data_IF_643700992399
#
_entry.id   IF_643700992399
#
_cell.length_a   1.000
_cell.length_b   1.000
_cell.length_c   1.000
_cell.angle_alpha   90.00
_cell.angle_beta   90.00
_cell.angle_gamma   90.00
#
_symmetry.space_group_name_H-M   'P 1'
#
loop_
_entity.id
_entity.type
_entity.pdbx_description
1 polymer ?
#
# COMPACT_ATOMS: atom_id res chain seq x y z
N UNK A 1 64.14 -27.37 1.04
CA UNK A 1 63.87 -27.25 -0.10
C UNK A 1 61.69 -27.79 0.00
N UNK A 2 61.07 -26.99 0.66
CA UNK A 2 59.70 -27.43 1.25
C UNK A 2 58.67 -26.72 -0.03
N UNK A 3 58.01 -26.90 -0.27
CA UNK A 3 56.24 -28.06 0.37
C UNK A 3 55.08 -28.18 -0.68
N UNK A 4 54.48 -29.43 -0.65
CA UNK A 4 53.15 -29.91 -1.79
C UNK A 4 52.43 -28.57 -1.51
N UNK A 5 51.34 -28.39 -2.57
CA UNK A 5 50.39 -27.71 -2.85
C UNK A 5 49.03 -28.53 -2.26
N UNK A 6 48.07 -27.46 -1.61
CA UNK A 6 47.18 -27.84 -1.29
C UNK A 6 46.40 -27.18 -1.69
N UNK A 7 45.17 -27.43 -1.86
CA UNK A 7 43.82 -26.55 -2.58
C UNK A 7 43.09 -25.84 -1.26
N UNK A 8 42.52 -24.53 -1.54
CA UNK A 8 41.78 -23.95 -0.23
C UNK A 8 41.36 -22.73 -1.73
N UNK A 9 39.81 -22.59 -0.92
CA UNK A 9 38.96 -21.79 -1.74
C UNK A 9 38.59 -20.30 -1.97
N UNK A 10 38.80 -19.77 -3.04
CA UNK A 10 38.32 -18.41 -2.79
C UNK A 10 37.53 -17.90 -2.15
N UNK A 11 37.64 -16.61 -0.96
CA UNK A 11 37.16 -15.88 0.00
C UNK A 11 35.64 -15.35 -0.73
N UNK A 12 34.68 -15.38 -0.01
CA UNK A 12 33.26 -14.81 0.01
C UNK A 12 33.50 -13.46 -0.30
N UNK A 13 32.44 -12.87 -1.33
CA UNK A 13 32.27 -11.74 -2.01
C UNK A 13 31.60 -11.04 -0.75
N UNK A 14 32.20 -9.99 -0.45
CA UNK A 14 31.73 -9.09 0.60
C UNK A 14 29.78 -8.65 -0.16
N UNK A 15 28.95 -8.31 0.84
CA UNK A 15 27.53 -7.83 0.17
C UNK A 15 27.72 -6.57 -0.38
N UNK A 16 27.16 -6.04 -1.61
CA UNK A 16 27.26 -4.88 -2.50
C UNK A 16 26.99 -3.51 -1.52
N UNK A 17 27.90 -2.33 -1.07
CA UNK A 17 27.51 -1.39 -0.58
C UNK A 17 27.36 -0.67 -1.39
N UNK A 18 25.66 0.06 -0.78
CA UNK A 18 24.60 0.92 -1.46
C UNK A 18 25.11 2.01 -1.96
N UNK A 19 26.56 2.55 -2.57
CA UNK A 19 26.72 3.23 -3.34
C UNK A 19 27.09 3.42 -4.83
N UNK A 20 26.56 2.10 -5.14
CA UNK A 20 26.51 1.56 -6.67
C UNK A 20 25.34 1.36 -7.03
N UNK A 21 24.44 2.05 -6.83
CA UNK A 21 22.88 1.77 -7.59
C UNK A 21 22.64 2.96 -7.67
N UNK A 22 23.56 4.55 -8.33
CA UNK A 22 22.98 5.63 -9.03
C UNK A 22 24.09 5.86 -9.67
N UNK A 23 24.30 5.17 -10.79
CA UNK A 23 24.99 6.18 -12.23
C UNK A 23 24.78 5.40 -13.60
N UNK A 24 23.32 5.63 -14.15
CA UNK A 24 22.66 5.83 -15.82
C UNK A 24 21.87 6.67 -16.16
N UNK A 25 22.55 7.59 -16.79
CA UNK A 25 21.18 8.06 -17.78
C UNK A 25 21.48 7.57 -19.36
N UNK A 26 20.40 6.75 -19.68
CA UNK A 26 20.10 6.45 -20.67
C UNK A 26 19.55 7.57 -21.62
N UNK A 27 20.31 8.43 -22.83
CA UNK A 27 19.95 9.60 -23.71
C UNK A 27 18.54 9.70 -23.52
N UNK A 28 17.29 10.90 -23.66
CA UNK A 28 16.79 10.63 -24.63
C UNK A 28 15.16 11.01 -24.22
N UNK A 29 14.80 10.75 -22.76
CA UNK A 29 13.16 10.91 -22.77
C UNK A 29 12.50 12.53 -22.17
N UNK A 30 11.87 12.84 -23.08
CA UNK A 30 10.87 13.89 -23.11
C UNK A 30 10.18 13.87 -21.72
N UNK A 31 10.62 14.42 -20.92
CA UNK A 31 9.27 14.48 -19.71
C UNK A 31 7.96 15.01 -20.23
N UNK A 32 7.23 13.80 -20.08
CA UNK A 32 5.58 14.28 -19.79
C UNK A 32 5.32 13.66 -18.98
N UNK A 33 4.54 14.78 -18.41
CA UNK A 33 3.74 14.57 -17.20
C UNK A 33 3.51 13.48 -16.28
N UNK A 34 4.15 13.84 -15.15
CA UNK A 34 4.29 12.73 -14.16
C UNK A 34 3.30 13.23 -13.35
N UNK A 35 2.13 12.85 -12.86
CA UNK A 35 1.22 13.07 -12.04
C UNK A 35 0.01 12.30 -11.55
N UNK A 36 0.23 11.17 -12.44
CA UNK A 36 -1.07 10.00 -12.25
C UNK A 36 -0.94 8.83 -11.96
N UNK A 37 0.00 8.32 -11.32
CA UNK A 37 0.19 6.81 -10.87
C UNK A 37 0.81 6.50 -9.17
N UNK A 38 0.34 7.30 -8.66
CA UNK A 38 0.91 6.88 -7.09
C UNK A 38 -0.84 6.76 -6.50
N UNK A 39 -2.05 6.38 -7.04
CA UNK A 39 -3.24 7.01 -6.83
C UNK A 39 -4.22 5.57 -5.81
N UNK A 40 -3.42 5.12 -5.55
CA UNK A 40 -3.83 3.98 -4.07
C UNK A 40 -3.17 4.89 -3.11
N UNK A 41 -4.17 5.20 -1.63
CA UNK A 41 -4.05 5.66 -0.80
C UNK A 41 -5.02 4.68 0.39
N UNK A 42 -4.51 3.62 1.01
CA UNK A 42 -5.11 3.01 2.19
C UNK A 42 -5.26 3.70 3.70
N UNK A 43 -6.52 4.44 3.71
CA UNK A 43 -6.76 5.05 5.12
C UNK A 43 -6.93 4.35 5.85
N UNK A 44 -6.37 4.27 7.17
CA UNK A 44 -6.52 3.67 8.70
C UNK A 44 -8.05 3.43 8.91
N UNK A 45 -8.90 4.63 8.90
CA UNK A 45 -10.33 4.69 9.30
C UNK A 45 -11.29 4.03 8.04
N UNK A 46 -11.01 3.73 7.09
CA UNK A 46 -12.00 2.83 6.17
C UNK A 46 -11.63 1.39 5.98
N UNK A 47 -10.14 0.73 6.64
CA UNK A 47 -10.10 -0.39 6.45
C UNK A 47 -11.12 -1.75 7.31
N UNK A 48 -11.00 -0.80 8.64
CA UNK A 48 -12.16 -2.23 9.42
C UNK A 48 -13.63 -2.01 8.40
N UNK A 49 -13.76 -1.30 7.88
CA UNK A 49 -15.17 -1.33 7.01
C UNK A 49 -14.91 -2.30 5.51
N UNK A 50 -13.43 -2.04 5.33
CA UNK A 50 -13.05 -2.66 3.91
C UNK A 50 -13.46 -4.54 4.30
N UNK A 51 -12.48 -4.85 5.85
CA UNK A 51 -12.56 -6.29 6.18
C UNK A 51 -13.73 -6.73 6.48
N UNK A 52 -14.83 -5.55 7.07
CA UNK A 52 -16.07 -6.44 7.30
C UNK A 52 -17.20 -6.04 5.80
N UNK A 53 -17.01 -5.47 4.60
CA UNK A 53 -17.74 -5.91 3.49
C UNK A 53 -16.70 -7.14 2.70
N UNK A 54 -16.08 -7.32 2.60
CA UNK A 54 -14.73 -8.19 2.22
C UNK A 54 -15.83 -9.82 3.16
N UNK A 55 -16.04 -9.98 4.13
CA UNK A 55 -16.28 -10.82 4.64
C UNK A 55 -17.99 -11.60 5.02
N UNK A 56 -18.54 -10.07 5.01
CA UNK A 56 -19.62 -10.03 4.33
C UNK A 56 -20.22 -10.36 3.05
N UNK A 57 -19.48 -10.52 1.84
CA UNK A 57 -19.58 -10.13 0.64
C UNK A 57 -18.86 -11.96 0.34
N UNK A 58 -17.86 -12.35 1.24
CA UNK A 58 -17.95 -14.26 1.09
C UNK A 58 -18.69 -14.91 1.48
N UNK A 59 -18.88 -14.56 2.45
CA UNK A 59 -20.09 -15.10 3.42
C UNK A 59 -21.75 -15.28 2.31
N UNK A 60 -22.23 -14.25 1.90
CA UNK A 60 -23.18 -13.51 1.32
C UNK A 60 -23.42 -14.94 0.36
N UNK A 61 -22.03 -15.41 -0.64
CA UNK A 61 -22.12 -15.98 -1.82
C UNK A 61 -22.01 -17.59 -1.01
N UNK A 62 -21.80 -17.30 -0.12
CA UNK A 62 -21.33 -19.10 0.22
C UNK A 62 -20.40 -19.68 -0.15
N UNK A 63 -18.97 -18.94 -0.51
CA UNK A 63 -17.47 -19.22 -0.54
C UNK A 63 -17.16 -18.96 0.41
N UNK A 64 -17.40 -19.07 1.97
CA UNK A 64 -16.38 -19.43 3.18
C UNK A 64 -17.86 -19.76 4.32
N UNK A 65 -17.52 -20.39 4.90
CA UNK A 65 -18.21 -20.90 6.39
C UNK A 65 -16.96 -20.02 7.56
N UNK A 66 -17.68 -19.70 8.43
CA UNK A 66 -17.19 -18.65 9.58
C UNK A 66 -18.40 -18.53 10.75
N UNK A 67 -17.80 -18.87 11.98
CA UNK A 67 -18.94 -19.43 12.65
C UNK A 67 -19.01 -17.19 13.21
N UNK A 68 -20.70 -17.29 13.50
CA UNK A 68 -20.87 -15.70 13.82
C UNK A 68 -19.77 -15.29 14.83
N UNK A 69 -19.68 -16.20 15.78
CA UNK A 69 -18.69 -15.96 17.42
C UNK A 69 -16.76 -15.12 16.55
N UNK A 70 -16.81 -15.85 15.49
CA UNK A 70 -15.37 -15.78 15.02
C UNK A 70 -15.29 -14.59 14.08
N UNK A 71 -16.18 -14.34 13.40
CA UNK A 71 -16.61 -13.10 12.08
C UNK A 71 -16.01 -12.11 12.88
N UNK A 72 -15.39 -11.25 13.68
CA UNK A 72 -14.90 -10.46 14.35
C UNK A 72 -13.17 -10.41 14.01
N UNK A 73 -13.22 -11.78 14.24
CA UNK A 73 -11.67 -11.91 14.25
C UNK A 73 -11.19 -12.13 13.38
N UNK A 74 -11.86 -12.89 12.10
CA UNK A 74 -11.81 -13.02 10.54
C UNK A 74 -11.28 -11.26 10.31
N UNK A 75 -12.13 -10.72 10.77
CA UNK A 75 -12.50 -9.39 10.29
C UNK A 75 -10.68 -8.78 10.30
N UNK A 76 -10.44 -8.70 11.73
CA UNK A 76 -9.22 -8.25 12.47
C UNK A 76 -8.03 -8.89 11.69
N UNK A 77 -8.31 -10.62 11.08
CA UNK A 77 -7.31 -10.53 10.43
C UNK A 77 -6.95 -10.34 8.88
N UNK A 78 -7.59 -9.78 8.26
CA UNK A 78 -7.80 -9.08 6.91
C UNK A 78 -7.36 -7.91 7.28
N UNK A 79 -7.92 -6.95 8.02
CA UNK A 79 -7.57 -5.59 8.79
C UNK A 79 -6.23 -5.35 8.79
N UNK A 80 -5.59 -6.50 9.54
CA UNK A 80 -4.40 -6.65 10.03
C UNK A 80 -3.32 -6.53 9.04
N UNK A 81 -3.60 -7.48 8.06
CA UNK A 81 -2.84 -7.58 6.57
C UNK A 81 -2.55 -6.19 5.80
N UNK A 82 -4.13 -5.40 5.64
CA UNK A 82 -4.03 -4.30 4.78
C UNK A 82 -3.59 -3.19 5.80
N UNK A 83 -3.17 -3.08 7.11
CA UNK A 83 -2.22 -1.98 8.13
C UNK A 83 -0.85 -2.29 7.67
N UNK A 84 -0.69 -3.76 7.34
CA UNK A 84 1.01 -3.91 7.21
C UNK A 84 0.82 -3.06 6.10
N UNK A 85 0.44 -3.23 4.94
CA UNK A 85 0.60 -2.78 3.43
C UNK A 85 0.62 -1.22 3.62
N UNK A 86 -0.05 -0.63 4.61
CA UNK A 86 -0.33 0.75 4.34
C UNK A 86 1.40 1.03 5.42
N UNK A 87 1.42 0.22 6.45
CA UNK A 87 2.87 0.86 7.28
C UNK A 87 3.95 0.54 6.55
N UNK A 88 3.83 -0.41 5.34
CA UNK A 88 4.89 -0.19 4.51
C UNK A 88 5.22 0.51 3.82
N UNK A 89 3.90 1.09 2.96
CA UNK A 89 4.09 2.57 2.06
C UNK A 89 4.15 3.89 3.02
N UNK A 90 3.97 3.95 4.01
CA UNK A 90 4.44 4.95 4.80
C UNK A 90 5.93 4.65 5.15
N UNK A 91 6.37 3.53 5.73
CA UNK A 91 8.02 3.66 5.74
C UNK A 91 8.60 3.86 4.38
N UNK A 92 8.31 3.32 3.30
CA UNK A 92 9.10 3.94 1.91
C UNK A 92 9.28 5.41 1.79
N UNK A 93 7.17 5.95 2.32
CA UNK A 93 7.37 7.33 2.51
C UNK A 93 8.22 8.18 3.01
N UNK A 94 8.22 7.80 4.61
CA UNK A 94 9.09 8.29 5.22
C UNK A 94 11.07 8.14 4.90
N UNK A 95 11.23 7.47 4.18
CA UNK A 95 12.94 6.78 3.77
C UNK A 95 12.86 7.96 2.83
N UNK A 96 11.72 8.02 1.73
CA UNK A 96 11.93 9.09 0.69
C UNK A 96 12.65 10.36 1.16
N UNK A 97 11.66 10.97 2.50
CA UNK A 97 11.70 12.47 2.27
C UNK A 97 13.29 12.14 3.54
N UNK A 98 13.49 11.17 4.34
CA UNK A 98 15.05 11.24 5.00
C UNK A 98 16.06 11.16 3.79
N UNK A 99 16.18 10.28 2.67
CA UNK A 99 16.76 10.59 1.58
C UNK A 99 17.01 11.61 0.74
N UNK A 100 15.80 12.48 0.68
CA UNK A 100 15.36 13.63 0.10
C UNK A 100 16.25 15.15 1.26
N UNK A 101 16.37 14.68 2.16
CA UNK A 101 16.91 15.65 3.44
C UNK A 101 18.03 15.67 3.60
N UNK A 102 18.71 14.52 3.59
CA UNK A 102 20.31 13.89 3.62
C UNK A 102 20.93 14.46 2.25
N UNK A 103 20.41 14.55 1.14
CA UNK A 103 21.05 15.07 0.19
C UNK A 103 20.85 16.11 -0.65
N UNK A 104 20.28 17.02 0.86
CA UNK A 104 19.66 18.27 0.18
C UNK A 104 19.11 18.23 -1.36
N UNK A 105 18.60 17.37 -1.26
CA UNK A 105 17.61 17.24 -2.65
C UNK A 105 16.49 18.28 -3.24
N UNK A 106 15.93 18.72 -4.00
CA UNK A 106 14.21 19.76 -3.80
C UNK A 106 13.48 18.96 -3.74
N UNK A 107 12.21 18.64 -3.29
CA UNK A 107 11.22 18.07 -2.79
C UNK A 107 10.56 17.52 -4.19
N UNK A 108 11.00 18.26 -5.59
CA UNK A 108 10.16 18.00 -6.70
C UNK A 108 10.62 16.49 -6.97
N UNK A 109 11.97 16.19 -6.65
CA UNK A 109 11.99 14.65 -7.03
C UNK A 109 12.00 13.75 -5.95
N UNK A 110 11.06 14.09 -4.84
CA UNK A 110 9.87 13.34 -4.22
C UNK A 110 9.51 11.96 -4.43
N UNK A 111 8.16 12.20 -5.61
CA UNK A 111 8.44 10.97 -6.26
C UNK A 111 8.82 9.80 -7.16
N UNK A 112 10.49 10.17 -7.56
CA UNK A 112 11.46 9.70 -8.20
C UNK A 112 11.97 8.94 -7.36
N UNK A 113 12.35 9.54 -6.16
CA UNK A 113 13.28 8.69 -4.39
C UNK A 113 12.03 7.87 -4.19
N UNK A 114 11.19 8.37 -4.11
CA UNK A 114 9.97 7.11 -3.70
C UNK A 114 10.26 5.61 -4.43
N UNK A 115 9.95 5.86 -5.76
CA UNK A 115 9.78 4.82 -6.56
C UNK A 115 11.34 3.80 -6.83
N UNK A 116 12.24 4.77 -6.64
CA UNK A 116 13.78 3.92 -6.14
C UNK A 116 13.52 3.41 -4.79
N UNK A 117 13.36 3.49 -4.22
CA UNK A 117 13.61 2.69 -2.81
C UNK A 117 12.26 1.77 -3.06
N UNK A 118 10.92 1.87 -3.41
CA UNK A 118 9.87 1.05 -4.10
C UNK A 118 10.34 -0.43 -4.30
N UNK A 119 11.18 0.14 -5.64
CA UNK A 119 11.52 -1.08 -6.52
C UNK A 119 12.53 -1.78 -5.71
N UNK A 120 13.86 -1.50 -4.85
CA UNK A 120 14.68 -1.58 -4.11
C UNK A 120 14.21 -2.80 -2.99
N UNK A 121 12.97 -2.13 -2.61
CA UNK A 121 11.69 -3.40 -1.69
C UNK A 121 11.05 -4.18 -2.39
N UNK A 122 11.14 -4.25 -3.78
CA UNK A 122 10.30 -4.64 -4.41
C UNK A 122 8.88 -4.70 -3.96
N UNK A 123 8.58 -3.46 -3.70
CA UNK A 123 6.85 -3.26 -2.88
C UNK A 123 6.39 -2.19 -4.09
N UNK A 124 5.12 -3.00 -4.46
CA UNK A 124 4.31 -2.39 -5.32
C UNK A 124 3.53 -1.61 -5.37
N UNK A 125 3.51 -0.35 -5.85
CA UNK A 125 2.94 1.42 -5.59
C UNK A 125 1.54 1.39 -6.72
N UNK A 126 1.05 2.09 -6.12
CA UNK A 126 -0.26 3.02 -7.00
C UNK A 126 -1.25 1.61 -7.28
N UNK A 127 -1.65 1.71 -8.75
CA UNK A 127 -2.37 0.42 -9.57
C UNK A 127 -1.93 -1.11 -8.79
N UNK A 128 -0.64 -1.52 -8.85
CA UNK A 128 -0.29 -2.66 -8.32
C UNK A 128 -0.22 -2.92 -7.60
N UNK A 129 -0.25 -1.85 -6.38
CA UNK A 129 -0.31 -2.11 -4.96
C UNK A 129 -2.21 -2.75 -4.60
N UNK A 130 -3.22 -1.97 -5.39
CA UNK A 130 -4.23 -2.86 -4.78
C UNK A 130 -4.45 -4.60 -5.06
N UNK A 131 -3.49 -4.97 -6.20
CA UNK A 131 -3.76 -6.22 -6.87
C UNK A 131 -2.99 -7.11 -5.80
N UNK A 132 -1.71 -6.50 -5.37
CA UNK A 132 -1.06 -7.09 -4.13
C UNK A 132 -1.59 -6.89 -2.63
N UNK A 133 -2.45 -5.84 -2.14
CA UNK A 133 -3.12 -5.83 -1.05
C UNK A 133 -4.41 -7.31 -1.28
N UNK A 134 -4.93 -7.17 -2.23
CA UNK A 134 -5.70 -7.87 -2.55
C UNK A 134 -5.53 -9.39 -2.71
N UNK A 135 -4.17 -9.86 -3.36
CA UNK A 135 -3.61 -10.83 -2.99
C UNK A 135 -2.94 -11.23 -1.64
N UNK A 136 -2.68 -10.17 -1.00
CA UNK A 136 -2.51 -10.73 0.26
C UNK A 136 -3.63 -11.25 1.69
N UNK A 137 -4.92 -10.29 1.06
CA UNK A 137 -5.73 -10.56 1.80
C UNK A 137 -6.83 -12.11 1.53
N UNK A 138 -6.14 -12.47 0.14
CA UNK A 138 -6.57 -13.69 0.08
C UNK A 138 -5.40 -14.28 0.83
N UNK A 139 -4.40 -14.31 0.65
CA UNK A 139 -3.46 -15.34 1.33
C UNK A 139 -3.72 -14.87 3.35
N UNK A 140 -4.30 -14.23 3.33
CA UNK A 140 -4.56 -14.17 4.94
C UNK A 140 -6.02 -14.55 5.65
N UNK A 141 -6.56 -14.87 4.65
CA UNK A 141 -8.37 -15.56 4.41
C UNK A 141 -7.61 -17.08 4.40
N UNK A 142 -6.70 -17.88 4.09
CA UNK A 142 -6.38 -19.23 3.70
C UNK A 142 -5.65 -18.98 5.30
N UNK A 143 -4.65 -18.46 5.54
CA UNK A 143 -4.12 -18.73 6.77
C UNK A 143 -4.43 -18.35 8.25
N UNK A 144 -6.15 -17.75 7.97
CA UNK A 144 -6.25 -17.16 9.27
C UNK A 144 -7.71 -18.68 9.51
N UNK A 145 -7.04 -19.03 11.41
CA UNK A 145 -7.37 -20.09 12.08
C UNK A 145 -9.21 -19.88 12.40
N UNK A 146 -9.39 -18.37 11.94
CA UNK A 146 -11.31 -17.87 12.08
C UNK A 146 -12.12 -18.11 11.41
N UNK A 147 -11.69 -18.82 10.02
CA UNK A 147 -12.12 -19.65 8.54
C UNK A 147 -12.58 -20.91 8.87
N UNK A 148 -13.63 -21.28 8.78
CA UNK A 148 -14.21 -22.75 9.36
C UNK A 148 -13.65 -23.28 8.48
N UNK A 149 -14.55 -23.50 7.00
CA UNK A 149 -14.30 -23.68 5.63
C UNK A 149 -14.42 -23.00 4.42
N UNK A 150 -13.45 -22.58 3.69
CA UNK A 150 -13.10 -22.22 2.01
C UNK A 150 -13.71 -22.94 1.36
N UNK A 151 -14.88 -22.78 0.49
CA UNK A 151 -15.51 -23.49 -0.51
C UNK A 151 -15.07 -22.53 -2.28
N UNK A 152 -15.27 -21.69 -2.18
CA UNK A 152 -14.95 -21.15 -3.51
C UNK A 152 -13.06 -21.29 -3.78
N UNK A 153 -13.48 -21.22 -5.30
CA UNK A 153 -11.96 -20.85 -6.02
C UNK A 153 -11.23 -19.53 -5.60
N UNK A 154 -10.12 -19.40 -6.37
CA UNK A 154 -9.06 -18.28 -5.68
C UNK A 154 -9.90 -17.12 -6.52
N UNK A 155 -10.12 -17.84 -7.57
CA UNK A 155 -10.51 -16.70 -8.78
C UNK A 155 -12.40 -16.17 -8.26
N UNK A 156 -12.66 -16.99 -7.83
CA UNK A 156 -14.61 -16.47 -7.01
C UNK A 156 -13.92 -15.29 -6.28
N UNK A 157 -12.97 -15.73 -5.20
CA UNK A 157 -12.59 -14.86 -3.89
C UNK A 157 -12.50 -13.99 -4.12
N UNK A 158 -11.32 -13.73 -4.96
CA UNK A 158 -10.20 -12.78 -5.62
C UNK A 158 -11.21 -11.77 -6.45
N UNK A 159 -11.85 -12.40 -7.36
CA UNK A 159 -13.42 -11.09 -7.68
C UNK A 159 -14.41 -10.40 -6.53
N UNK A 160 -14.52 -11.14 -5.51
CA UNK A 160 -15.62 -10.52 -4.67
C UNK A 160 -14.19 -9.32 -4.11
N UNK A 161 -13.30 -9.83 -3.46
CA UNK A 161 -12.31 -9.09 -2.59
C UNK A 161 -11.94 -7.74 -3.97
N UNK A 162 -11.68 -7.71 -4.87
CA UNK A 162 -11.40 -7.02 -5.70
C UNK A 162 -12.53 -6.09 -5.85
N UNK A 163 -13.63 -6.28 -6.33
CA UNK A 163 -15.03 -5.49 -6.17
C UNK A 163 -15.33 -4.69 -4.99
N UNK A 164 -14.69 -5.24 -3.78
CA UNK A 164 -15.35 -4.38 -2.21
C UNK A 164 -14.03 -3.49 -2.35
N UNK A 165 -12.65 -3.84 -2.86
CA UNK A 165 -11.05 -2.65 -2.48
C UNK A 165 -11.64 -1.84 -3.51
N UNK A 166 -12.39 -1.72 -5.00
CA UNK A 166 -12.70 -0.99 -6.00
C UNK A 166 -13.36 -0.01 -5.36
N UNK A 167 -14.81 -0.48 -4.45
CA UNK A 167 -15.96 0.18 -4.02
C UNK A 167 -15.37 1.42 -3.14
N UNK A 168 -14.50 0.66 -2.31
CA UNK A 168 -14.41 1.81 -1.03
C UNK A 168 -12.70 2.68 -1.72
N UNK A 169 -12.24 2.32 -2.42
CA UNK A 169 -11.10 3.17 -2.78
C UNK A 169 -11.61 4.17 -4.08
N UNK A 170 -12.46 4.27 -4.69
CA UNK A 170 -13.32 5.11 -5.17
C UNK A 170 -13.98 6.38 -4.81
N UNK A 171 -14.55 6.20 -3.76
CA UNK A 171 -15.07 6.60 -2.76
C UNK A 171 -14.13 8.12 -2.23
N UNK A 172 -13.12 7.18 -1.83
CA UNK A 172 -11.43 7.65 -1.34
C UNK A 172 -10.89 8.79 -2.59
N UNK A 173 -10.87 8.70 -3.67
CA UNK A 173 -10.45 9.40 -4.90
C UNK A 173 -11.04 10.92 -4.78
N UNK A 174 -12.58 11.04 -4.86
CA UNK A 174 -13.29 11.85 -4.27
C UNK A 174 -12.88 12.75 -3.55
N UNK A 175 -12.79 12.11 -2.03
CA UNK A 175 -12.03 13.21 -0.80
C UNK A 175 -10.80 13.61 -1.57
N UNK A 176 -9.89 12.95 -1.89
CA UNK A 176 -8.55 13.65 -2.10
C UNK A 176 -8.35 14.08 -3.02
N UNK A 177 -9.20 14.22 -4.35
CA UNK A 177 -9.41 15.35 -5.57
C UNK A 177 -9.81 16.16 -4.63
N UNK A 178 -10.88 16.42 -3.40
CA UNK A 178 -11.55 17.60 -2.96
C UNK A 178 -9.91 18.44 -1.96
N UNK A 179 -9.63 17.38 -1.51
CA UNK A 179 -8.44 17.89 -0.67
C UNK A 179 -7.47 18.73 -0.93
N UNK A 180 -6.85 17.80 -2.51
CA UNK A 180 -5.57 18.89 -3.24
C UNK A 180 -5.68 19.56 -4.01
N UNK A 181 -7.45 19.79 -4.53
CA UNK A 181 -7.67 20.96 -4.68
C UNK A 181 -7.83 21.82 -4.12
N UNK A 182 -8.29 22.01 -2.96
CA UNK A 182 -8.46 22.84 -1.36
C UNK A 182 -6.65 23.10 -1.07
N UNK A 183 -5.65 22.19 -1.33
CA UNK A 183 -4.22 22.57 -0.61
C UNK A 183 -3.39 22.77 -1.74
N UNK A 184 -4.09 23.09 -3.50
CA UNK A 184 -3.27 23.93 -4.63
C UNK A 184 -2.33 24.85 -4.11
N UNK A 185 -2.27 25.37 -2.92
CA UNK A 185 -1.54 27.02 -2.83
C UNK A 185 -0.45 26.33 -1.94
N UNK A 186 -0.01 24.80 -1.08
CA UNK A 186 0.33 24.26 -0.85
C UNK A 186 1.48 23.59 -1.29
N UNK A 187 3.03 23.13 -1.04
CA UNK A 187 3.72 22.49 -1.98
C UNK A 187 3.83 20.81 -1.78
N UNK A 188 3.42 20.14 -2.73
CA UNK A 188 2.89 18.95 -2.59
C UNK A 188 4.34 17.99 -1.75
N UNK A 189 3.89 17.33 -0.94
CA UNK A 189 5.55 17.01 0.16
C UNK A 189 6.62 17.57 1.04
N UNK A 190 5.95 18.85 1.42
CA UNK A 190 5.81 19.83 2.31
C UNK A 190 5.37 18.83 3.89
N UNK A 191 5.86 19.49 4.88
CA UNK A 191 5.35 18.82 6.20
C UNK A 191 4.11 19.49 6.94
N UNK A 192 3.74 20.95 6.38
CA UNK A 192 2.71 21.48 6.34
C UNK A 192 1.81 20.59 4.85
N UNK A 193 1.80 20.33 4.39
CA UNK A 193 1.06 20.20 2.86
C UNK A 193 0.27 18.56 3.94
N UNK A 194 0.95 17.91 4.68
CA UNK A 194 0.55 16.63 4.89
C UNK A 194 0.13 16.65 6.38
N UNK A 195 0.49 17.48 7.15
CA UNK A 195 -0.39 18.08 8.02
C UNK A 195 -1.98 18.10 7.91
N UNK A 196 -2.22 18.76 6.76
CA UNK A 196 -3.31 19.69 6.54
C UNK A 196 -3.78 18.70 5.94
N UNK A 197 -3.48 18.02 4.73
CA UNK A 197 -4.41 16.78 4.00
C UNK A 197 -4.51 15.79 5.38
N UNK A 198 -3.52 15.40 5.89
CA UNK A 198 -4.58 14.42 6.90
C UNK A 198 -5.34 14.97 7.63
N UNK A 199 -5.88 16.36 8.44
CA UNK A 199 -6.70 16.97 8.51
C UNK A 199 -7.81 17.12 7.75
N UNK A 200 -7.68 17.46 6.26
CA UNK A 200 -9.18 17.74 5.61
C UNK A 200 -9.60 16.15 5.31
N UNK A 201 -8.40 14.91 5.09
CA UNK A 201 -9.06 14.11 4.69
C UNK A 201 -10.32 13.82 6.18
N UNK A 202 -9.94 13.66 7.35
CA UNK A 202 -10.50 13.08 8.24
C UNK A 202 -11.61 13.82 8.68
N UNK A 203 -11.59 15.62 8.13
CA UNK A 203 -13.12 16.07 8.18
C UNK A 203 -13.88 15.79 7.51
N UNK A 204 -13.60 15.40 6.12
CA UNK A 204 -14.23 15.43 5.02
C UNK A 204 -14.85 13.68 4.98
N UNK A 205 -13.66 12.23 5.16
CA UNK A 205 -14.61 11.23 5.78
C UNK A 205 -15.56 11.29 6.52
N UNK A 206 -15.64 12.34 7.91
CA UNK A 206 -16.43 12.35 8.75
C UNK A 206 -17.70 12.64 8.41
N UNK A 207 -17.99 13.81 7.30
CA UNK A 207 -18.76 14.56 6.83
C UNK A 207 -19.74 13.51 5.68
N UNK A 208 -18.52 12.58 5.06
CA UNK A 208 -18.80 11.36 4.27
C UNK A 208 -19.63 10.47 4.78
N UNK A 209 -19.52 9.43 6.18
CA UNK A 209 -19.58 8.86 6.93
C UNK A 209 -21.24 9.27 7.41
N UNK A 210 -21.23 10.63 7.56
CA UNK A 210 -22.31 10.96 8.10
C UNK A 210 -23.62 11.54 7.47
N UNK A 211 -23.10 11.95 6.33
CA UNK A 211 -24.21 11.91 5.20
C UNK A 211 -24.89 10.13 4.56
N UNK A 212 -23.83 9.51 4.65
CA UNK A 212 -24.16 7.95 4.81
C UNK A 212 -25.24 7.06 5.56
N UNK A 213 -25.39 7.94 6.50
CA UNK A 213 -26.58 7.35 7.93
C UNK A 213 -28.05 8.30 6.90
N UNK A 214 -28.83 7.12 7.28
CA UNK A 214 -30.43 7.59 6.46
C UNK A 214 -30.73 8.20 7.61
N UNK A 215 -31.54 9.61 7.86
CA UNK A 215 -32.13 10.50 8.40
C UNK A 215 -33.79 9.37 8.56
N UNK A 216 -33.85 8.92 10.03
CA UNK A 216 -35.09 8.48 10.35
C UNK A 216 -35.82 9.63 10.70
#
# INVERSE_FOLDING_TARGET
>A
MAAAKTGGWPHLSRPPRFRDIVVRPLAGFRWRHCHKEDSMHLYRKIIPKIAHDCIRGLRLNEYVEIEDIQVIEAELDLATTMVEYMNNEDRISQEARSGLQRRHLPADRYAMVKRSIAEVREFPLGEAGVNFVAGKVLEALFDSDNVEEIYGSDEELRTIIDEVLAKHLTVDEEIDRNVRAALRNKREGSYEFETEYNRRVRELTRRAAQAAQPRY
#
